data_IF_739112158807
#
_entry.id   IF_739112158807
#
_cell.length_a   1.000
_cell.length_b   1.000
_cell.length_c   1.000
_cell.angle_alpha   90.00
_cell.angle_beta   90.00
_cell.angle_gamma   90.00
#
_symmetry.space_group_name_H-M   'P 1'
#
loop_
_entity.id
_entity.type
_entity.pdbx_description
1 polymer ?
#
# COMPACT_ATOMS: atom_id res chain seq x y z
N UNK A 1 -0.33 -57.90 3.09
CA UNK A 1 0.59 -56.79 2.25
C UNK A 1 -0.82 -55.68 1.48
N UNK A 2 -1.33 -55.13 2.25
CA UNK A 2 -2.10 -54.14 1.36
C UNK A 2 -1.54 -53.17 0.71
N UNK A 3 -1.64 -53.06 -0.92
CA UNK A 3 -1.36 -52.00 -1.96
C UNK A 3 -2.16 -51.57 -1.53
N UNK A 4 -2.35 -49.64 -1.26
CA UNK A 4 -3.14 -48.65 -1.51
C UNK A 4 -2.82 -48.40 -2.97
N UNK A 5 -3.78 -48.47 -3.93
CA UNK A 5 -3.37 -48.08 -5.07
C UNK A 5 -4.40 -46.50 -5.28
N UNK A 6 -3.28 -45.28 -4.64
CA UNK A 6 -3.79 -43.71 -4.79
C UNK A 6 -4.36 -44.00 -6.61
N UNK A 7 -5.64 -44.18 -6.57
CA UNK A 7 -5.98 -43.58 -8.00
C UNK A 7 -6.57 -42.23 -7.97
N UNK A 8 -5.82 -41.53 -9.01
CA UNK A 8 -5.82 -40.02 -9.39
C UNK A 8 -6.72 -40.26 -10.04
N UNK A 9 -7.94 -39.94 -9.88
CA UNK A 9 -9.30 -40.12 -10.84
C UNK A 9 -9.61 -38.89 -11.48
N UNK A 10 -9.10 -38.48 -12.54
CA UNK A 10 -9.36 -36.87 -13.26
C UNK A 10 -11.10 -36.82 -13.01
N UNK A 11 -11.21 -35.03 -12.12
CA UNK A 11 -12.40 -34.95 -12.68
C UNK A 11 -12.94 -35.40 -13.54
N UNK A 12 -14.20 -35.45 -13.56
CA UNK A 12 -15.14 -35.68 -14.35
C UNK A 12 -15.63 -34.43 -15.25
N UNK A 13 -16.09 -34.03 -16.30
CA UNK A 13 -16.33 -32.68 -17.11
C UNK A 13 -17.44 -32.42 -16.22
N UNK A 14 -18.39 -32.50 -15.83
CA UNK A 14 -19.02 -32.07 -14.72
C UNK A 14 -18.55 -31.59 -13.70
N UNK A 15 -17.89 -32.36 -13.11
CA UNK A 15 -17.13 -32.16 -12.09
C UNK A 15 -15.89 -30.61 -12.04
N UNK A 16 -15.63 -30.67 -13.60
CA UNK A 16 -14.46 -29.65 -13.54
C UNK A 16 -15.34 -28.34 -14.44
N UNK A 17 -16.13 -28.41 -14.44
CA UNK A 17 -17.35 -27.16 -14.77
C UNK A 17 -18.12 -26.74 -13.28
N UNK A 18 -18.27 -27.53 -12.37
CA UNK A 18 -18.62 -27.10 -10.95
C UNK A 18 -17.39 -26.36 -10.63
N UNK A 19 -16.17 -27.47 -9.93
CA UNK A 19 -15.04 -26.28 -9.80
C UNK A 19 -14.53 -25.46 -10.46
N UNK A 20 -14.98 -24.91 -12.18
CA UNK A 20 -14.48 -23.99 -12.15
C UNK A 20 -15.86 -23.02 -12.42
N UNK A 21 -17.11 -23.04 -11.62
CA UNK A 21 -17.74 -22.59 -11.47
C UNK A 21 -17.81 -21.65 -10.01
N UNK A 22 -17.44 -22.55 -9.00
CA UNK A 22 -17.21 -22.19 -7.45
C UNK A 22 -16.08 -21.27 -7.56
N UNK A 23 -14.76 -21.98 -8.55
CA UNK A 23 -13.64 -21.14 -8.49
C UNK A 23 -13.84 -19.42 -8.93
N UNK A 24 -14.64 -19.28 -9.82
CA UNK A 24 -15.08 -18.35 -10.78
C UNK A 24 -15.98 -17.26 -9.55
N UNK A 25 -17.12 -17.84 -9.12
CA UNK A 25 -18.17 -17.34 -8.11
C UNK A 25 -17.39 -16.78 -6.95
N UNK A 26 -16.47 -17.45 -6.56
CA UNK A 26 -14.89 -16.91 -5.06
C UNK A 26 -14.63 -15.99 -5.89
N UNK A 27 -13.48 -15.81 -7.07
CA UNK A 27 -13.10 -14.87 -7.42
C UNK A 27 -14.37 -13.42 -7.71
N UNK A 28 -15.49 -14.24 -8.23
CA UNK A 28 -16.17 -12.72 -8.43
C UNK A 28 -16.62 -12.39 -7.01
N UNK A 29 -17.10 -13.42 -5.90
CA UNK A 29 -17.56 -12.81 -4.38
C UNK A 29 -16.13 -12.25 -4.05
N UNK A 30 -14.97 -12.55 -4.07
CA UNK A 30 -13.49 -11.80 -3.46
C UNK A 30 -13.50 -10.87 -4.88
N UNK A 31 -13.74 -10.48 -5.53
CA UNK A 31 -13.81 -9.42 -6.70
C UNK A 31 -14.58 -8.69 -7.21
N UNK A 32 -16.24 -8.54 -6.14
CA UNK A 32 -16.90 -7.43 -6.15
C UNK A 32 -17.42 -7.13 -4.71
N UNK A 33 -17.25 -7.50 -3.43
CA UNK A 33 -17.27 -6.98 -2.44
C UNK A 33 -16.61 -5.86 -1.64
N UNK A 34 -17.34 -4.40 -2.06
CA UNK A 34 -16.67 -3.33 -2.16
C UNK A 34 -16.46 -3.10 -0.52
N UNK A 35 -17.02 -4.02 0.24
CA UNK A 35 -16.92 -4.25 1.59
C UNK A 35 -16.09 -4.87 2.22
N UNK A 36 -15.68 -6.10 1.26
CA UNK A 36 -14.74 -6.69 1.91
C UNK A 36 -13.12 -5.83 1.35
N UNK A 37 -13.09 -5.47 0.59
CA UNK A 37 -11.88 -4.59 0.01
C UNK A 37 -12.10 -3.41 0.66
N UNK A 38 -12.89 -2.76 1.22
CA UNK A 38 -13.07 -1.52 2.16
C UNK A 38 -12.39 -1.63 3.35
N UNK A 39 -13.12 -2.88 3.99
CA UNK A 39 -12.82 -3.59 5.39
C UNK A 39 -11.29 -3.48 5.56
N UNK A 40 -10.69 -4.27 4.17
CA UNK A 40 -8.69 -4.64 4.10
C UNK A 40 -8.68 -3.15 4.27
N UNK A 41 -8.75 -2.24 3.58
CA UNK A 41 -8.05 -1.19 3.29
C UNK A 41 -8.08 -0.42 4.63
N UNK A 42 -9.31 -0.47 5.44
CA UNK A 42 -9.62 0.16 6.80
C UNK A 42 -8.57 -0.26 7.81
N UNK A 43 -8.21 -1.39 7.79
CA UNK A 43 -7.34 -2.62 8.94
C UNK A 43 -5.86 -2.16 8.56
N UNK A 44 -5.85 -1.91 7.15
CA UNK A 44 -4.14 -1.75 6.71
C UNK A 44 -3.86 0.14 6.94
N UNK A 45 -5.08 0.71 7.10
CA UNK A 45 -5.15 2.22 7.39
C UNK A 45 -4.47 2.08 8.50
N UNK A 46 -5.48 1.65 9.43
CA UNK A 46 -5.24 1.54 11.50
C UNK A 46 -4.12 1.23 11.12
N UNK A 47 -3.33 0.26 10.57
CA UNK A 47 -2.45 0.16 10.99
C UNK A 47 -1.05 0.61 10.50
N UNK A 48 -1.19 1.52 9.33
CA UNK A 48 -0.12 2.33 8.90
C UNK A 48 -0.90 3.70 10.23
N UNK A 49 -1.54 3.89 10.48
CA UNK A 49 -1.16 5.40 11.30
C UNK A 49 -1.18 4.89 12.71
N UNK A 50 -1.26 3.22 13.11
CA UNK A 50 -0.27 3.16 14.63
C UNK A 50 1.53 2.87 14.31
N UNK A 51 1.83 2.48 12.93
CA UNK A 51 3.17 2.44 12.54
C UNK A 51 3.99 3.65 12.84
N UNK A 52 2.75 4.91 11.87
CA UNK A 52 3.29 6.26 11.64
C UNK A 52 3.39 7.04 13.11
N UNK A 53 2.79 6.43 14.05
CA UNK A 53 2.86 7.17 15.27
C UNK A 53 4.11 6.67 15.68
N UNK A 54 3.99 5.57 16.09
CA UNK A 54 5.26 5.10 16.93
C UNK A 54 6.39 5.10 16.03
N UNK A 55 6.64 5.29 14.99
CA UNK A 55 7.82 5.91 14.36
C UNK A 55 8.06 7.04 14.56
N UNK A 56 7.10 7.97 14.69
CA UNK A 56 7.26 9.50 14.87
C UNK A 56 8.00 9.77 16.94
N UNK A 57 7.49 9.39 17.35
CA UNK A 57 7.85 8.97 18.86
C UNK A 57 9.21 8.50 18.93
N UNK A 58 9.45 7.49 17.86
CA UNK A 58 11.06 6.69 17.94
C UNK A 58 11.65 7.88 17.61
N UNK A 59 11.64 8.70 16.48
CA UNK A 59 12.09 9.45 15.66
C UNK A 59 12.72 10.91 16.08
N UNK A 60 11.75 11.51 17.11
CA UNK A 60 10.99 12.84 16.95
C UNK A 60 12.72 13.50 17.86
N UNK A 61 13.25 12.70 18.37
CA UNK A 61 14.42 13.31 18.92
C UNK A 61 16.25 12.71 17.92
N UNK A 62 15.75 12.09 17.28
CA UNK A 62 16.90 11.18 16.31
C UNK A 62 17.39 12.34 15.09
N UNK A 63 18.72 12.50 15.35
CA UNK A 63 19.48 13.60 14.45
C UNK A 63 19.87 12.46 13.30
N UNK A 64 19.75 11.78 13.43
CA UNK A 64 20.60 10.54 12.06
C UNK A 64 19.36 10.65 11.24
N UNK A 65 19.60 11.02 9.83
CA UNK A 65 18.26 10.52 8.75
C UNK A 65 18.18 9.21 8.63
N UNK A 66 20.00 8.44 9.02
CA UNK A 66 19.88 6.99 8.82
C UNK A 66 19.00 6.29 9.71
N UNK A 67 19.21 6.68 10.84
CA UNK A 67 18.56 5.89 11.85
C UNK A 67 16.59 6.05 11.58
N UNK A 68 16.70 7.27 11.49
CA UNK A 68 15.09 7.53 10.91
C UNK A 68 14.53 7.04 9.96
N UNK A 69 15.29 6.55 8.89
CA UNK A 69 14.77 5.74 8.30
C UNK A 69 15.19 4.56 8.20
N UNK A 70 16.09 3.99 8.82
CA UNK A 70 15.98 2.70 9.29
C UNK A 70 14.98 2.19 10.54
N UNK A 71 14.53 3.07 10.46
CA UNK A 71 13.33 2.41 11.66
C UNK A 71 12.38 1.34 11.29
N UNK A 72 12.01 0.46 12.00
CA UNK A 72 11.50 -0.88 11.82
C UNK A 72 10.11 -0.54 11.30
N UNK A 73 9.55 0.55 12.48
CA UNK A 73 8.31 1.12 11.75
C UNK A 73 7.68 1.32 10.44
N UNK A 74 8.34 2.85 9.85
CA UNK A 74 8.81 3.09 9.10
C UNK A 74 9.41 2.36 7.17
N UNK A 75 10.04 1.21 7.56
CA UNK A 75 10.24 0.20 7.01
C UNK A 75 8.76 -0.81 6.63
N UNK A 76 8.06 -0.91 7.65
CA UNK A 76 6.99 -1.63 7.18
C UNK A 76 5.87 -1.15 6.40
N UNK A 77 6.24 0.50 6.87
CA UNK A 77 5.20 1.39 6.23
C UNK A 77 5.73 1.59 4.72
N UNK A 78 7.15 1.18 4.26
CA UNK A 78 7.48 1.03 2.86
C UNK A 78 7.10 -0.26 1.98
N UNK A 79 6.69 -1.20 2.98
CA UNK A 79 6.25 -2.62 2.83
C UNK A 79 4.98 -2.88 2.23
N UNK A 80 4.48 -2.22 2.31
CA UNK A 80 2.56 -1.91 1.97
C UNK A 80 3.09 -1.15 0.65
N UNK A 81 3.85 -0.72 0.38
CA UNK A 81 4.01 -0.01 -1.15
C UNK A 81 2.82 0.53 -1.88
N UNK A 82 2.45 0.52 -3.12
CA UNK A 82 1.42 1.32 -3.85
C UNK A 82 -0.14 1.43 -2.98
N UNK A 83 -0.37 0.75 -2.15
CA UNK A 83 -1.43 1.19 -1.06
C UNK A 83 -1.26 1.93 -0.38
N UNK A 84 -0.33 2.33 0.28
CA UNK A 84 0.25 3.76 1.59
C UNK A 84 0.22 4.60 0.34
N UNK A 85 0.63 4.52 -0.83
CA UNK A 85 1.22 6.00 -1.23
C UNK A 85 -0.10 6.94 -1.02
N UNK A 86 -1.64 6.68 -1.19
CA UNK A 86 -2.61 7.39 -0.95
C UNK A 86 -2.50 8.34 0.66
N UNK A 87 -2.29 7.19 1.52
CA UNK A 87 -1.80 7.65 2.88
C UNK A 87 -0.82 8.75 3.33
N UNK A 88 0.57 8.60 2.77
CA UNK A 88 1.92 9.20 2.61
C UNK A 88 1.61 10.71 2.07
N UNK A 89 0.90 10.55 1.42
CA UNK A 89 0.30 11.58 0.10
C UNK A 89 -0.63 12.96 0.83
N UNK A 90 -1.54 11.94 1.55
CA UNK A 90 -2.30 12.59 2.20
C UNK A 90 -1.91 13.07 3.66
N UNK A 91 -0.59 12.35 4.46
CA UNK A 91 -0.07 13.12 5.98
C UNK A 91 0.94 14.25 5.00
N UNK A 92 1.88 13.79 4.42
CA UNK A 92 2.65 14.87 3.44
C UNK A 92 2.00 16.27 3.70
N UNK A 93 0.75 15.78 2.77
CA UNK A 93 -0.14 17.58 2.65
C UNK A 93 -0.68 18.01 4.23
N UNK A 94 -0.97 17.44 5.12
CA UNK A 94 -1.15 17.77 6.34
C UNK A 94 -0.27 18.30 6.86
N UNK A 95 0.77 17.39 7.46
CA UNK A 95 1.96 17.31 8.79
C UNK A 95 2.88 17.46 8.11
N UNK A 96 3.08 17.66 6.38
CA UNK A 96 4.43 17.56 6.43
C UNK A 96 5.38 16.29 7.10
N UNK A 97 6.76 15.79 6.94
CA UNK A 97 7.52 15.01 7.53
C UNK A 97 8.60 14.70 6.09
N UNK A 98 9.07 13.83 6.38
CA UNK A 98 10.67 12.66 5.65
C UNK A 98 9.63 11.74 5.00
N UNK A 99 8.64 12.21 4.00
CA UNK A 99 7.67 10.81 3.40
C UNK A 99 8.71 10.70 1.73
N UNK A 100 9.74 11.35 1.62
CA UNK A 100 9.92 12.02 0.52
C UNK A 100 10.80 10.58 0.17
N UNK A 101 11.60 10.31 0.93
CA UNK A 101 12.24 8.68 0.92
C UNK A 101 11.35 7.52 0.75
N UNK A 102 10.28 7.73 1.69
CA UNK A 102 9.44 6.30 1.53
C UNK A 102 8.85 6.64 -0.14
N UNK A 103 8.06 7.85 -0.31
CA UNK A 103 7.63 7.87 -1.37
C UNK A 103 8.46 7.49 -2.86
N UNK A 104 9.63 7.58 -2.51
CA UNK A 104 11.14 7.74 -3.46
C UNK A 104 10.94 5.89 -3.78
N UNK A 105 11.22 5.16 -3.07
CA UNK A 105 11.26 4.00 -1.78
C UNK A 105 10.05 2.79 -3.12
N UNK A 106 8.62 3.69 -2.75
CA UNK A 106 7.50 2.68 -3.03
C UNK A 106 7.28 3.14 -4.71
N UNK A 107 7.78 4.45 -5.11
CA UNK A 107 7.23 4.86 -6.63
C UNK A 107 8.73 4.80 -7.73
N UNK A 108 9.79 4.29 -7.11
CA UNK A 108 11.02 3.81 -7.89
C UNK A 108 11.21 5.67 -8.50
N UNK A 109 10.59 6.41 -8.48
CA UNK A 109 10.47 7.92 -8.90
C UNK A 109 10.89 9.18 -7.88
N UNK A 110 11.32 10.40 -8.70
CA UNK A 110 11.53 11.48 -7.53
C UNK A 110 11.41 12.43 -8.99
N UNK A 111 10.35 13.29 -8.55
CA UNK A 111 9.34 14.47 -9.17
C UNK A 111 10.46 15.88 -8.81
N UNK A 112 10.90 15.98 -7.99
CA UNK A 112 11.83 16.84 -7.44
C UNK A 112 12.50 17.76 -8.40
N UNK A 113 12.24 18.95 -8.78
CA UNK A 113 12.53 19.90 -9.75
C UNK A 113 14.59 20.54 -9.08
N UNK A 114 15.28 20.23 -9.92
CA UNK A 114 16.61 20.58 -9.14
C UNK A 114 16.80 22.16 -8.94
N UNK A 115 16.12 23.05 -9.12
CA UNK A 115 15.83 24.62 -8.14
C UNK A 115 15.09 23.79 -6.86
N UNK A 116 14.67 23.02 -6.68
CA UNK A 116 13.49 22.88 -5.20
C UNK A 116 14.65 21.82 -4.03
N UNK A 117 15.75 21.21 -5.18
CA UNK A 117 16.88 20.33 -4.07
C UNK A 117 17.19 21.09 -2.85
N UNK A 118 16.40 20.80 -1.77
CA UNK A 118 16.88 21.23 -0.23
C UNK A 118 16.01 22.11 -0.04
N UNK A 119 15.13 22.49 -0.60
CA UNK A 119 14.22 23.63 -0.01
C UNK A 119 13.17 22.65 0.40
N UNK A 120 12.77 22.20 1.62
CA UNK A 120 11.80 21.22 1.77
C UNK A 120 10.18 21.69 1.33
N UNK A 121 9.95 23.05 1.40
CA UNK A 121 8.16 23.64 0.76
C UNK A 121 8.44 23.09 -0.54
N UNK A 122 9.21 23.45 -1.49
CA UNK A 122 9.72 23.26 -3.26
C UNK A 122 9.41 21.52 -3.09
N UNK A 123 10.52 20.55 -2.43
CA UNK A 123 10.55 19.29 -2.58
C UNK A 123 9.02 18.81 -2.85
N UNK A 124 8.28 19.51 -1.26
CA UNK A 124 6.88 19.10 -0.97
C UNK A 124 5.98 19.27 -2.21
N UNK A 125 5.98 20.72 -2.82
CA UNK A 125 4.97 20.82 -3.85
C UNK A 125 5.06 20.15 -5.02
N UNK A 126 6.86 19.75 -5.16
CA UNK A 126 6.85 18.71 -6.73
C UNK A 126 6.06 17.52 -6.16
N UNK A 127 6.62 16.50 -5.40
CA UNK A 127 5.51 15.54 -4.97
C UNK A 127 3.89 15.59 -4.81
N UNK A 128 3.35 16.63 -4.16
CA UNK A 128 1.90 16.49 -4.45
C UNK A 128 1.50 17.11 -6.01
N UNK A 129 2.21 17.55 -6.50
CA UNK A 129 1.93 17.79 -8.38
C UNK A 129 1.91 17.00 -8.62
N UNK A 130 2.97 16.14 -8.81
CA UNK A 130 3.36 14.70 -8.83
C UNK A 130 2.06 13.90 -8.84
N UNK A 131 1.47 14.10 -7.64
CA UNK A 131 0.74 12.88 -6.87
C UNK A 131 -0.84 13.61 -7.61
N UNK A 132 -1.25 14.38 -7.60
CA UNK A 132 -2.17 15.11 -7.97
C UNK A 132 -2.45 14.85 -9.36
N UNK A 133 -1.70 14.95 -10.64
CA UNK A 133 -1.38 14.28 -11.64
C UNK A 133 -1.69 12.97 -12.22
N UNK A 134 -0.92 11.96 -11.68
CA UNK A 134 -0.82 10.98 -11.89
C UNK A 134 -1.77 9.82 -10.59
N UNK A 135 -1.76 10.29 -9.53
CA UNK A 135 -2.88 9.51 -8.46
C UNK A 135 -3.79 9.75 -7.38
N UNK A 136 -3.83 11.12 -7.84
CA UNK A 136 -4.84 11.62 -7.27
C UNK A 136 -6.49 12.10 -8.12
N UNK A 137 -5.69 12.11 -9.30
CA UNK A 137 -7.00 12.24 -10.92
C UNK A 137 -7.82 11.38 -10.75
N UNK A 138 -7.50 9.50 -10.15
CA UNK A 138 -8.25 8.35 -10.11
C UNK A 138 -8.62 8.81 -8.88
N UNK A 139 -9.65 9.15 -8.78
CA UNK A 139 -10.88 9.31 -7.90
C UNK A 139 -11.33 8.07 -7.50
N UNK A 140 -10.80 7.80 -5.99
CA UNK A 140 -11.93 6.38 -5.03
C UNK A 140 -13.29 6.94 -4.75
N UNK A 141 -14.25 6.81 -5.67
CA UNK A 141 -15.57 6.98 -5.11
C UNK A 141 -15.60 6.71 -3.54
N UNK A 142 -15.46 7.34 -2.53
CA UNK A 142 -16.28 7.75 -0.94
C UNK A 142 -16.51 8.80 -0.85
N UNK A 143 -17.72 9.38 -0.90
CA UNK A 143 -18.12 10.22 0.09
C UNK A 143 -19.52 10.61 -0.50
N UNK A 144 -20.26 9.26 0.54
CA UNK A 144 -21.23 9.70 0.69
C UNK A 144 -21.83 9.37 2.41
#
# INVERSE_FOLDING_TARGET
MKTEFEYNIPLSESGKNISCSFSNAKKLYEGNSLFVKQKKRNEEYSEFLELKEKWKQETIFESSSDKIFSNSNYVKIIDYGAEALPWIIKDLKRNGGFWFFALKKITGFNPIKTENIGRYEGMKSDWLEWSEKYYLNEKPIVNS
#
